data_IF_783358359719
#
_entry.id   IF_783358359719
#
_cell.length_a   1.000
_cell.length_b   1.000
_cell.length_c   1.000
_cell.angle_alpha   90.00
_cell.angle_beta   90.00
_cell.angle_gamma   90.00
#
_symmetry.space_group_name_H-M   'P 1'
#
loop_
_entity.id
_entity.type
_entity.pdbx_description
1 polymer ?
#
# COMPACT_ATOMS: atom_id res chain seq x y z
N UNK A 1 -31.53 -18.97 6.87
CA UNK A 1 -30.37 -20.07 6.29
C UNK A 1 -30.40 -21.38 5.74
N UNK A 2 -31.80 -21.68 6.14
CA UNK A 2 -32.20 -22.80 5.78
C UNK A 2 -33.95 -23.22 5.24
N UNK A 3 -34.12 -21.58 4.78
CA UNK A 3 -35.31 -21.38 3.54
C UNK A 3 -35.10 -22.17 2.63
N UNK A 4 -34.15 -21.86 1.72
CA UNK A 4 -34.06 -22.37 0.19
C UNK A 4 -33.68 -24.07 0.52
N UNK A 5 -33.73 -24.88 1.80
CA UNK A 5 -33.41 -25.90 1.74
C UNK A 5 -34.77 -27.00 1.22
N UNK A 6 -33.86 -28.30 0.15
CA UNK A 6 -34.87 -28.77 -0.74
C UNK A 6 -35.36 -29.64 0.15
N UNK A 7 -34.54 -29.78 1.90
CA UNK A 7 -35.22 -31.03 2.43
C UNK A 7 -36.82 -30.97 3.08
N UNK A 8 -37.82 -31.74 3.20
CA UNK A 8 -39.10 -31.03 3.48
C UNK A 8 -39.56 -31.23 4.81
N UNK A 9 -38.17 -31.91 5.48
CA UNK A 9 -38.40 -31.68 7.17
C UNK A 9 -38.48 -30.91 7.75
N UNK A 10 -36.66 -30.19 7.08
CA UNK A 10 -36.49 -28.90 7.50
C UNK A 10 -36.97 -27.70 7.05
N UNK A 11 -37.60 -27.42 6.03
CA UNK A 11 -38.87 -26.68 5.59
C UNK A 11 -40.14 -27.08 6.63
N UNK A 12 -40.29 -27.79 6.85
CA UNK A 12 -41.34 -28.14 8.17
C UNK A 12 -41.18 -27.96 9.07
N UNK A 13 -40.10 -28.29 9.78
CA UNK A 13 -39.42 -27.70 11.42
C UNK A 13 -39.29 -26.21 11.46
N UNK A 14 -39.15 -25.85 10.65
CA UNK A 14 -38.36 -24.60 10.25
C UNK A 14 -37.11 -23.83 11.99
N UNK A 15 -36.36 -24.87 12.33
CA UNK A 15 -35.80 -24.82 13.37
C UNK A 15 -35.51 -23.52 14.21
N UNK A 16 -36.17 -23.19 15.27
CA UNK A 16 -35.46 -21.90 15.74
C UNK A 16 -33.70 -21.83 16.14
N UNK A 17 -33.10 -20.57 15.36
CA UNK A 17 -31.62 -20.74 16.03
C UNK A 17 -31.27 -20.47 16.73
N UNK A 18 -30.78 -20.84 17.99
CA UNK A 18 -30.27 -20.08 18.87
C UNK A 18 -29.04 -18.93 18.95
N UNK A 19 -29.52 -17.96 18.91
CA UNK A 19 -28.65 -16.49 18.78
C UNK A 19 -28.26 -16.01 19.81
N UNK A 20 -26.94 -15.35 20.20
CA UNK A 20 -26.49 -14.78 21.36
C UNK A 20 -27.42 -13.81 21.59
N UNK A 21 -27.51 -12.88 22.75
CA UNK A 21 -28.06 -11.56 23.11
C UNK A 21 -28.09 -10.30 21.96
N UNK A 22 -27.03 -10.53 21.34
CA UNK A 22 -26.10 -9.31 20.46
C UNK A 22 -26.35 -9.22 19.19
N UNK A 23 -26.83 -10.46 18.42
CA UNK A 23 -27.06 -10.51 16.99
C UNK A 23 -28.53 -11.48 16.81
N UNK A 24 -29.36 -10.60 16.24
CA UNK A 24 -30.88 -10.88 15.84
C UNK A 24 -30.36 -11.39 14.37
N UNK A 25 -30.60 -12.56 14.24
CA UNK A 25 -30.33 -13.58 12.59
C UNK A 25 -31.43 -12.88 11.36
N UNK A 26 -32.31 -13.38 11.99
CA UNK A 26 -33.27 -12.29 11.19
C UNK A 26 -33.35 -11.33 10.68
N UNK A 27 -33.51 -10.55 11.60
CA UNK A 27 -33.40 -9.24 11.34
C UNK A 27 -31.91 -8.62 9.94
N UNK A 28 -31.14 -9.43 10.42
CA UNK A 28 -29.68 -9.45 10.15
C UNK A 28 -29.61 -9.63 8.68
N UNK A 29 -30.75 -10.95 8.32
CA UNK A 29 -31.25 -11.71 7.12
C UNK A 29 -31.90 -11.51 6.45
N UNK A 30 -32.79 -10.21 6.49
CA UNK A 30 -33.78 -9.43 6.16
C UNK A 30 -33.17 -7.89 5.28
N UNK A 31 -32.47 -7.38 6.33
CA UNK A 31 -31.92 -6.14 6.03
C UNK A 31 -30.61 -6.29 4.76
N UNK A 32 -29.82 -7.81 5.05
CA UNK A 32 -29.30 -7.65 3.94
C UNK A 32 -29.89 -8.33 2.67
N UNK A 33 -31.04 -8.92 2.45
CA UNK A 33 -32.17 -9.27 1.51
C UNK A 33 -32.55 -8.22 0.90
N UNK A 34 -32.97 -6.72 1.73
CA UNK A 34 -33.44 -5.58 1.11
C UNK A 34 -32.31 -4.58 0.29
N UNK A 35 -30.70 -4.70 1.02
CA UNK A 35 -29.87 -4.29 0.37
C UNK A 35 -29.08 -4.50 -0.87
N UNK A 36 -29.76 -5.93 -0.54
CA UNK A 36 -29.61 -7.13 -2.39
C UNK A 36 -30.68 -6.20 -3.22
N UNK A 37 -31.82 -6.21 -3.02
CA UNK A 37 -32.66 -5.56 -4.07
C UNK A 37 -32.53 -4.14 -4.40
N UNK A 38 -32.36 -3.41 -3.39
CA UNK A 38 -31.81 -1.96 -3.66
C UNK A 38 -30.01 -2.31 -4.60
N UNK A 39 -29.52 -2.39 -4.40
CA UNK A 39 -28.36 -3.04 -5.17
C UNK A 39 -28.66 -2.98 -6.74
N UNK A 40 -29.97 -4.07 -6.93
CA UNK A 40 -30.33 -4.54 -7.74
C UNK A 40 -31.15 -3.79 -9.22
N UNK A 41 -31.56 -2.52 -8.35
CA UNK A 41 -32.38 -0.98 -8.66
C UNK A 41 -31.72 -0.28 -9.29
N UNK A 42 -30.14 -0.11 -8.29
CA UNK A 42 -29.50 0.87 -8.68
C UNK A 42 -28.48 0.22 -9.95
N UNK A 43 -28.37 -0.74 -10.37
CA UNK A 43 -27.51 -1.34 -11.18
C UNK A 43 -26.34 -1.47 -10.81
N UNK A 44 -25.62 -1.87 -12.13
CA UNK A 44 -24.13 -1.68 -11.72
C UNK A 44 -23.42 -0.39 -12.28
N UNK A 45 -23.24 0.18 -11.24
CA UNK A 45 -21.71 1.40 -11.35
C UNK A 45 -20.62 0.99 -11.41
N UNK A 46 -20.19 1.95 -12.17
CA UNK A 46 -18.91 2.06 -12.44
C UNK A 46 -17.49 1.94 -11.05
N UNK A 47 -17.41 0.86 -10.47
CA UNK A 47 -16.60 0.98 -9.49
C UNK A 47 -14.94 0.87 -9.52
N UNK A 48 -14.53 0.79 -10.32
CA UNK A 48 -13.01 0.65 -11.41
C UNK A 48 -12.75 1.33 -12.29
N UNK A 49 -11.12 1.46 -12.68
CA UNK A 49 -11.09 1.80 -14.28
C UNK A 49 -11.41 1.50 -15.40
N UNK A 50 -12.36 0.26 -15.03
CA UNK A 50 -12.20 -1.01 -16.63
C UNK A 50 -13.16 -0.59 -17.25
N UNK A 51 -14.53 0.18 -16.55
CA UNK A 51 -15.58 1.04 -17.46
C UNK A 51 -16.47 0.04 -17.32
N UNK A 52 -17.99 0.44 -17.97
CA UNK A 52 -19.16 -0.54 -17.61
C UNK A 52 -18.93 -2.04 -18.48
N UNK A 53 -19.50 -2.85 -18.06
CA UNK A 53 -19.73 -4.08 -18.91
C UNK A 53 -18.28 -4.78 -18.56
N UNK A 54 -17.34 -4.12 -18.08
CA UNK A 54 -16.10 -5.28 -17.96
C UNK A 54 -16.47 -6.40 -16.77
N UNK A 55 -17.19 -5.95 -15.82
CA UNK A 55 -17.56 -7.17 -15.01
C UNK A 55 -18.90 -8.09 -15.19
N UNK A 56 -19.57 -9.04 -15.18
CA UNK A 56 -20.43 -9.75 -15.04
C UNK A 56 -21.34 -9.92 -13.58
N UNK A 57 -22.05 -8.41 -13.93
CA UNK A 57 -23.06 -8.30 -12.88
C UNK A 57 -23.91 -9.90 -12.15
N UNK A 58 -23.85 -9.84 -11.24
CA UNK A 58 -24.52 -10.71 -10.21
C UNK A 58 -26.14 -10.30 -9.92
N UNK A 59 -27.10 -10.67 -10.35
CA UNK A 59 -28.29 -10.27 -9.77
C UNK A 59 -29.18 -11.24 -8.94
N UNK A 60 -29.83 -10.29 -7.93
CA UNK A 60 -30.49 -11.51 -6.96
C UNK A 60 -31.71 -11.57 -7.14
N UNK A 61 -32.46 -11.43 -8.33
CA UNK A 61 -33.99 -11.73 -8.90
C UNK A 61 -33.54 -13.12 -10.01
N UNK A 62 -32.27 -13.21 -10.21
CA UNK A 62 -31.71 -14.54 -11.16
C UNK A 62 -30.83 -15.46 -10.43
N UNK A 63 -30.57 -15.12 -9.07
CA UNK A 63 -29.77 -16.01 -8.14
C UNK A 63 -30.94 -16.95 -7.33
N UNK A 64 -30.50 -18.22 -7.10
CA UNK A 64 -30.54 -19.38 -7.22
C UNK A 64 -30.09 -20.35 -5.66
N UNK A 65 -30.63 -20.56 -4.82
CA UNK A 65 -29.97 -21.69 -4.34
C UNK A 65 -28.86 -21.46 -3.44
N UNK A 66 -28.00 -21.77 -3.76
CA UNK A 66 -26.04 -21.59 -2.91
C UNK A 66 -26.19 -20.08 -3.45
N UNK A 67 -26.19 -19.80 -4.73
CA UNK A 67 -25.61 -18.52 -5.01
C UNK A 67 -26.63 -17.18 -4.56
N UNK A 68 -27.88 -17.39 -4.35
CA UNK A 68 -28.82 -16.55 -3.35
C UNK A 68 -27.83 -16.79 -2.12
N UNK A 69 -27.79 -17.44 -1.47
CA UNK A 69 -27.26 -17.74 0.16
C UNK A 69 -25.69 -17.30 0.52
N UNK A 70 -25.10 -17.30 -0.86
CA UNK A 70 -23.55 -16.77 -0.48
C UNK A 70 -23.53 -15.23 -0.69
N UNK A 71 -24.60 -14.74 -1.40
CA UNK A 71 -24.83 -13.16 -1.80
C UNK A 71 -25.60 -12.93 -0.35
N UNK A 72 -26.34 -13.23 0.09
CA UNK A 72 -26.66 -12.93 1.72
C UNK A 72 -25.69 -12.85 2.97
N UNK A 73 -24.92 -13.88 2.64
CA UNK A 73 -23.58 -13.97 3.71
C UNK A 73 -22.90 -13.07 3.24
N UNK A 74 -22.41 -12.70 1.74
CA UNK A 74 -21.15 -11.65 1.47
C UNK A 74 -22.28 -9.90 2.12
N UNK A 75 -22.99 -9.86 1.46
CA UNK A 75 -23.84 -8.76 2.32
C UNK A 75 -23.43 -8.38 4.11
N UNK A 76 -24.16 -8.98 4.53
CA UNK A 76 -24.30 -9.39 5.85
C UNK A 76 -22.11 -9.06 6.67
N UNK A 77 -21.62 -9.50 5.46
CA UNK A 77 -20.17 -9.46 6.37
C UNK A 77 -19.67 -7.75 5.98
N UNK A 78 -20.10 -7.28 4.72
CA UNK A 78 -19.79 -6.52 4.11
C UNK A 78 -20.56 -5.17 5.05
N UNK A 79 -21.85 -5.55 5.39
CA UNK A 79 -22.54 -4.68 6.73
C UNK A 79 -21.76 -4.30 7.97
N UNK A 80 -21.11 -5.70 8.34
CA UNK A 80 -20.58 -6.10 9.66
C UNK A 80 -19.10 -5.18 9.62
N UNK A 81 -18.62 -5.22 8.59
CA UNK A 81 -17.24 -4.97 8.42
C UNK A 81 -17.41 -3.15 7.68
N UNK A 82 -18.13 -2.67 7.52
CA UNK A 82 -18.78 -1.06 7.42
C UNK A 82 -19.08 -0.49 8.91
N UNK A 83 -19.45 -1.54 9.58
CA UNK A 83 -19.99 -1.17 11.05
C UNK A 83 -18.19 -0.84 12.09
N UNK A 84 -17.72 -2.30 11.72
CA UNK A 84 -16.33 -2.03 12.71
C UNK A 84 -15.47 -0.79 11.86
N UNK A 85 -15.41 -0.42 10.56
CA UNK A 85 -15.09 0.59 10.09
C UNK A 85 -15.35 2.30 10.62
N UNK A 86 -16.45 1.92 10.77
CA UNK A 86 -17.67 3.00 11.82
C UNK A 86 -17.02 3.43 12.74
N UNK A 87 -16.81 2.12 13.47
CA UNK A 87 -16.57 2.15 15.14
C UNK A 87 -15.03 2.48 15.06
N UNK A 88 -14.47 2.10 13.85
CA UNK A 88 -12.60 2.43 13.86
C UNK A 88 -12.65 4.04 13.86
N UNK A 89 -13.13 4.55 13.18
CA UNK A 89 -13.23 5.93 12.53
C UNK A 89 -13.85 6.94 13.77
N UNK A 90 -14.65 6.76 14.57
CA UNK A 90 -14.43 7.21 16.22
C UNK A 90 -13.90 7.00 17.23
N UNK A 91 -12.48 6.27 16.50
CA UNK A 91 -11.76 5.91 17.54
C UNK A 91 -10.73 6.90 17.71
N UNK A 92 -10.30 7.98 18.06
CA UNK A 92 -9.26 9.13 17.55
C UNK A 92 -7.94 8.35 17.35
N UNK A 93 -7.44 7.38 18.72
CA UNK A 93 -6.50 6.80 18.51
C UNK A 93 -5.87 5.68 17.90
N UNK A 94 -6.70 4.81 18.14
CA UNK A 94 -6.77 3.55 17.67
C UNK A 94 -7.30 3.20 16.39
N UNK A 95 -8.55 4.14 15.93
CA UNK A 95 -8.62 4.51 14.84
C UNK A 95 -7.54 5.26 13.79
N UNK A 96 -6.95 5.47 14.30
CA UNK A 96 -5.60 6.67 12.94
C UNK A 96 -5.53 5.79 11.55
N UNK A 97 -5.39 4.69 11.52
CA UNK A 97 -5.52 4.15 10.90
C UNK A 97 -6.17 4.15 9.92
N UNK A 98 -7.33 5.05 9.98
CA UNK A 98 -8.53 4.48 8.71
C UNK A 98 -8.44 5.86 8.20
N UNK A 99 -6.99 6.95 8.32
CA UNK A 99 -6.91 7.79 7.78
C UNK A 99 -5.02 8.05 6.58
N UNK A 100 -4.73 6.38 6.87
CA UNK A 100 -3.75 6.14 6.07
C UNK A 100 -3.87 5.99 4.64
N UNK A 101 -4.45 6.64 4.08
CA UNK A 101 -4.66 6.12 2.72
C UNK A 101 -4.12 5.65 1.85
N UNK A 102 -2.34 6.54 1.94
CA UNK A 102 -1.34 5.85 0.76
C UNK A 102 -0.02 4.78 1.93
N UNK A 103 -0.44 4.22 2.87
CA UNK A 103 0.36 3.82 3.37
C UNK A 103 0.44 2.45 3.04
N UNK A 104 1.31 1.54 2.57
CA UNK A 104 1.10 0.02 2.27
C UNK A 104 1.11 -0.80 3.17
N UNK A 105 0.00 -1.21 3.59
CA UNK A 105 -0.55 -2.63 4.06
C UNK A 105 0.78 -3.10 4.85
N UNK A 106 1.29 -3.22 5.77
CA UNK A 106 2.09 -4.24 6.42
C UNK A 106 1.27 -5.91 6.55
N UNK A 107 1.73 -6.68 5.63
CA UNK A 107 1.36 -8.02 5.73
C UNK A 107 1.65 -8.99 6.72
N UNK A 108 1.34 -9.68 7.63
CA UNK A 108 1.64 -10.60 8.48
C UNK A 108 1.17 -11.95 8.48
N UNK A 109 1.94 -12.74 8.20
CA UNK A 109 1.44 -14.42 7.73
C UNK A 109 1.17 -14.92 8.74
N UNK A 110 0.84 -15.86 9.17
CA UNK A 110 -0.01 -16.80 9.89
C UNK A 110 1.55 -17.25 10.18
N UNK A 111 2.29 -18.02 9.16
CA UNK A 111 3.63 -18.58 9.32
C UNK A 111 4.96 -17.61 10.09
N UNK A 112 4.22 -16.22 9.92
CA UNK A 112 5.59 -14.99 10.45
C UNK A 112 4.96 -14.69 12.07
N UNK A 113 3.53 -14.83 12.03
CA UNK A 113 3.24 -14.89 13.31
C UNK A 113 3.76 -15.78 14.47
N UNK A 114 3.07 -17.14 13.73
CA UNK A 114 3.40 -17.72 14.71
C UNK A 114 5.44 -18.32 14.98
N UNK A 115 6.26 -17.93 14.06
CA UNK A 115 7.92 -17.87 14.32
C UNK A 115 8.49 -16.51 14.89
N UNK A 116 7.53 -15.31 15.17
CA UNK A 116 7.70 -14.31 16.50
C UNK A 116 7.85 -14.86 17.25
N UNK A 117 8.81 -14.14 18.04
CA UNK A 117 8.79 -13.61 19.57
C UNK A 117 7.28 -13.18 20.46
N UNK A 118 6.66 -13.60 20.86
CA UNK A 118 5.82 -12.72 21.55
C UNK A 118 6.10 -10.98 21.63
N UNK A 119 6.73 -10.76 22.24
CA UNK A 119 7.23 -9.14 22.91
C UNK A 119 7.38 -8.35 21.94
N UNK A 120 7.70 -8.94 20.29
CA UNK A 120 7.83 -8.35 18.87
C UNK A 120 6.80 -8.30 18.37
N UNK A 121 5.57 -9.35 18.41
CA UNK A 121 4.53 -9.01 17.99
C UNK A 121 3.68 -7.98 18.70
N UNK A 122 3.62 -8.14 20.40
CA UNK A 122 3.08 -6.76 20.96
C UNK A 122 3.52 -5.75 20.58
N UNK A 123 4.97 -5.73 20.46
CA UNK A 123 5.39 -3.86 20.06
C UNK A 123 4.82 -3.95 18.77
N UNK A 124 5.05 -4.27 17.80
CA UNK A 124 4.48 -4.10 16.39
C UNK A 124 2.73 -3.97 16.55
N UNK A 125 2.38 -4.65 17.03
CA UNK A 125 0.75 -4.08 17.21
C UNK A 125 0.48 -2.56 18.00
N UNK A 126 0.95 -2.72 19.12
CA UNK A 126 1.09 -1.24 19.74
C UNK A 126 2.12 -0.33 19.06
N UNK A 127 2.59 -0.41 18.17
CA UNK A 127 3.32 0.66 17.60
C UNK A 127 2.34 1.26 16.75
N UNK A 128 1.84 0.46 15.83
CA UNK A 128 0.14 0.62 14.79
C UNK A 128 -0.75 1.81 15.32
N UNK A 129 -1.03 1.53 17.17
CA UNK A 129 -2.09 2.39 17.25
C UNK A 129 -1.33 2.86 18.44
N UNK A 130 -0.63 3.51 18.56
CA UNK A 130 0.11 4.48 18.99
C UNK A 130 -0.17 4.10 20.77
N UNK A 131 -0.09 2.76 21.26
CA UNK A 131 -0.27 2.38 22.53
C UNK A 131 1.13 1.99 23.60
N UNK A 132 2.28 2.47 22.47
CA UNK A 132 3.87 2.73 23.15
C UNK A 132 3.72 3.61 24.65
N UNK A 133 4.42 3.26 25.21
CA UNK A 133 4.92 3.84 26.64
C UNK A 133 5.17 5.34 26.34
N UNK A 134 5.05 6.48 25.73
CA UNK A 134 5.35 7.26 25.45
C UNK A 134 4.75 8.13 26.86
N UNK A 135 5.67 9.44 27.31
CA UNK A 135 4.98 9.75 28.42
C UNK A 135 3.42 10.31 28.43
N UNK A 136 3.34 10.56 27.04
CA UNK A 136 1.79 11.07 26.94
C UNK A 136 0.81 10.49 27.24
N UNK A 137 1.65 8.88 26.81
CA UNK A 137 0.17 7.49 26.65
C UNK A 137 0.44 7.59 28.56
N UNK A 138 2.00 7.24 29.13
CA UNK A 138 1.68 7.03 30.25
C UNK A 138 1.09 7.87 31.49
N UNK A 139 0.86 9.46 30.98
CA UNK A 139 0.31 10.04 31.95
C UNK A 139 -1.45 9.55 31.51
N UNK A 140 -2.16 9.53 30.08
CA UNK A 140 -3.21 8.55 30.07
C UNK A 140 -3.51 7.54 30.94
N UNK A 141 -2.49 6.94 30.89
CA UNK A 141 -2.66 5.98 31.97
C UNK A 141 -2.47 5.37 33.42
N UNK A 142 -2.58 6.97 34.04
CA UNK A 142 -2.52 7.32 35.21
C UNK A 142 -1.04 6.69 35.73
N UNK A 143 0.09 6.57 34.94
CA UNK A 143 1.68 5.83 35.23
C UNK A 143 2.44 6.92 36.12
N UNK A 144 2.13 8.64 35.13
CA UNK A 144 2.90 9.77 35.62
C UNK A 144 2.25 10.61 35.31
N UNK A 145 2.33 12.12 35.98
CA UNK A 145 1.60 13.05 35.63
C UNK A 145 1.98 13.96 34.48
N UNK A 146 3.30 14.28 34.00
CA UNK A 146 3.51 15.19 32.93
C UNK A 146 3.70 14.72 31.36
N UNK A 147 3.40 15.18 30.94
CA UNK A 147 3.60 14.47 29.22
C UNK A 147 4.59 15.11 28.54
N UNK A 148 5.57 15.76 29.45
CA UNK A 148 6.49 16.21 28.82
C UNK A 148 8.22 15.42 27.91
N UNK A 149 8.56 15.42 26.96
CA UNK A 149 9.52 15.08 26.14
C UNK A 149 11.33 15.36 27.32
N UNK A 150 11.87 14.77 27.47
CA UNK A 150 12.79 14.82 28.50
C UNK A 150 14.03 15.65 27.55
N UNK A 151 14.03 15.43 26.67
CA UNK A 151 14.44 16.14 25.53
C UNK A 151 14.36 17.25 25.69
N UNK A 152 13.13 18.03 24.57
CA UNK A 152 12.76 19.15 24.37
C UNK A 152 11.67 20.31 25.18
N UNK A 153 11.07 19.08 26.25
CA UNK A 153 10.40 19.84 26.92
C UNK A 153 8.36 20.08 26.57
N UNK A 154 8.99 19.74 24.62
CA UNK A 154 7.26 19.69 24.57
C UNK A 154 6.55 18.11 24.86
N UNK A 155 5.19 18.42 24.16
CA UNK A 155 4.28 17.25 24.90
C UNK A 155 5.26 15.44 23.48
N UNK A 156 5.30 14.60 24.79
CA UNK A 156 6.27 13.65 24.43
C UNK A 156 5.10 12.44 23.41
N UNK A 157 4.13 12.45 22.17
CA UNK A 157 3.91 11.55 21.52
C UNK A 157 4.96 10.41 20.88
N UNK A 158 4.13 9.30 20.51
CA UNK A 158 4.97 8.63 19.61
C UNK A 158 6.05 9.14 18.52
N UNK A 159 4.31 10.43 17.45
CA UNK A 159 5.55 10.52 16.40
C UNK A 159 5.89 12.12 16.80
N UNK A 160 6.21 12.40 18.06
CA UNK A 160 6.68 13.25 19.11
C UNK A 160 8.43 12.76 18.75
N UNK A 161 8.79 11.74 19.06
CA UNK A 161 10.41 10.99 19.32
C UNK A 161 10.07 10.17 18.11
N UNK A 162 9.76 10.03 17.18
CA UNK A 162 10.54 9.55 15.84
C UNK A 162 9.91 10.59 14.98
N UNK A 163 9.64 11.56 15.08
CA UNK A 163 9.49 12.47 13.68
C UNK A 163 9.47 14.09 13.58
N UNK A 164 9.24 14.75 15.19
CA UNK A 164 9.46 16.13 16.06
C UNK A 164 10.20 16.95 16.70
N UNK A 165 10.96 15.50 17.24
CA UNK A 165 11.67 16.51 18.44
C UNK A 165 13.05 17.27 17.97
N UNK A 166 12.70 18.72 18.17
CA UNK A 166 13.59 19.28 17.96
C UNK A 166 15.06 19.07 17.96
N UNK A 167 15.22 18.44 19.14
CA UNK A 167 17.16 18.29 19.71
C UNK A 167 16.77 16.84 19.00
N UNK A 168 16.44 16.13 19.02
CA UNK A 168 16.76 15.02 18.09
C UNK A 168 17.00 15.17 16.40
N UNK A 169 16.59 16.16 16.36
CA UNK A 169 17.05 16.65 14.77
C UNK A 169 18.33 16.88 15.00
N UNK A 170 18.21 17.95 15.81
CA UNK A 170 20.01 18.60 15.94
C UNK A 170 20.91 17.79 16.47
N UNK A 171 20.85 16.57 17.53
CA UNK A 171 21.72 15.88 17.90
C UNK A 171 21.79 14.60 16.20
N UNK A 172 20.98 14.87 15.19
CA UNK A 172 21.34 13.90 14.09
C UNK A 172 20.90 12.69 14.02
N UNK A 173 19.57 12.40 15.40
CA UNK A 173 18.94 10.79 15.17
C UNK A 173 18.66 10.46 14.20
N UNK A 174 17.72 11.86 13.68
CA UNK A 174 16.89 11.50 12.43
C UNK A 174 17.93 10.69 11.19
N UNK A 175 19.05 11.82 10.87
CA UNK A 175 20.11 11.54 10.22
C UNK A 175 20.41 9.80 10.31
N UNK A 176 20.67 9.48 11.11
CA UNK A 176 21.28 8.17 11.46
C UNK A 176 20.32 7.16 11.15
N UNK A 177 18.63 7.33 11.72
CA UNK A 177 17.91 6.73 10.74
C UNK A 177 17.55 6.11 9.67
N UNK A 178 17.56 7.22 8.96
CA UNK A 178 17.58 7.96 7.80
C UNK A 178 19.04 7.51 6.45
N UNK A 179 19.75 7.46 6.95
CA UNK A 179 21.28 6.53 6.27
C UNK A 179 21.41 5.14 6.93
N UNK A 180 20.95 4.62 8.09
CA UNK A 180 20.58 3.42 8.12
C UNK A 180 19.33 2.56 7.07
N UNK A 181 18.39 3.41 7.00
CA UNK A 181 17.35 2.81 5.89
C UNK A 181 17.73 2.86 4.65
N UNK A 182 18.43 4.07 4.45
CA UNK A 182 19.27 4.22 2.65
C UNK A 182 20.31 3.35 2.73
N UNK A 183 21.09 2.68 3.79
CA UNK A 183 21.86 2.00 3.02
C UNK A 183 21.33 0.88 2.87
N UNK A 184 19.90 -0.03 3.34
CA UNK A 184 19.66 -1.16 3.05
C UNK A 184 18.85 -1.23 1.89
N UNK A 185 18.04 0.17 1.49
CA UNK A 185 17.33 0.14 0.05
C UNK A 185 18.79 0.05 -0.83
N UNK A 186 19.61 0.68 -0.71
CA UNK A 186 21.02 1.10 -1.70
C UNK A 186 21.60 -0.25 -2.14
N UNK A 187 21.69 -1.60 -0.61
CA UNK A 187 22.04 -2.62 -0.84
C UNK A 187 20.72 -3.65 -1.78
N UNK A 188 19.85 -4.00 -1.36
CA UNK A 188 18.38 -4.31 -1.83
C UNK A 188 18.57 -3.64 -3.30
N UNK A 189 18.73 -2.74 -4.17
CA UNK A 189 19.18 -2.22 -5.37
C UNK A 189 19.99 -2.54 -5.98
N UNK A 190 20.79 -2.84 -5.03
CA UNK A 190 22.58 -3.42 -5.62
C UNK A 190 22.82 -4.60 -6.06
N UNK A 191 21.49 -5.37 -5.85
CA UNK A 191 21.51 -6.88 -5.57
C UNK A 191 20.87 -7.34 -6.74
N UNK A 192 19.21 -6.33 -6.38
CA UNK A 192 18.37 -6.98 -7.79
C UNK A 192 18.68 -6.35 -8.99
N UNK A 193 19.40 -5.45 -9.26
CA UNK A 193 20.40 -5.09 -10.82
C UNK A 193 20.96 -6.49 -11.43
N UNK A 194 21.19 -7.63 -10.73
CA UNK A 194 22.11 -8.67 -11.52
C UNK A 194 20.67 -9.81 -11.44
N UNK A 195 19.73 -9.97 -11.29
CA UNK A 195 18.38 -10.94 -11.34
C UNK A 195 17.34 -11.03 -12.41
N UNK A 196 17.74 -10.11 -13.26
CA UNK A 196 17.15 -9.90 -14.80
C UNK A 196 17.61 -11.13 -15.44
N UNK A 197 16.98 -12.77 -14.32
CA UNK A 197 16.66 -13.48 -15.42
C UNK A 197 15.41 -13.68 -16.18
N UNK A 198 15.21 -13.80 -17.57
CA UNK A 198 13.77 -13.66 -17.95
C UNK A 198 13.07 -15.28 -18.15
N UNK A 199 12.12 -14.99 -17.06
CA UNK A 199 11.28 -16.60 -17.67
C UNK A 199 10.91 -16.26 -19.18
N UNK A 200 11.44 -17.40 -19.31
CA UNK A 200 10.86 -17.66 -20.81
C UNK A 200 9.50 -17.63 -20.87
N UNK A 201 8.16 -16.45 -21.27
CA UNK A 201 7.11 -16.78 -21.04
C UNK A 201 6.07 -17.29 -22.86
N UNK A 202 5.98 -18.60 -22.59
CA UNK A 202 5.67 -19.08 -23.67
C UNK A 202 4.66 -18.60 -24.25
N UNK A 203 4.41 -17.96 -25.83
CA UNK A 203 3.39 -17.21 -26.12
C UNK A 203 1.92 -17.53 -25.95
N UNK A 204 1.06 -17.36 -25.55
CA UNK A 204 -0.08 -17.34 -25.07
C UNK A 204 -0.82 -17.49 -26.72
N UNK A 205 -1.17 -18.67 -27.37
CA UNK A 205 -2.03 -18.22 -28.64
C UNK A 205 -3.37 -18.64 -28.38
N UNK A 206 -3.60 -17.12 -28.69
CA UNK A 206 -5.10 -17.48 -28.97
C UNK A 206 -5.95 -18.08 -29.81
N UNK A 207 -6.98 -19.09 -29.67
CA UNK A 207 -7.87 -20.10 -30.38
C UNK A 207 -8.86 -19.18 -30.45
N UNK A 208 -9.55 -19.13 -31.31
CA UNK A 208 -11.29 -19.21 -31.90
C UNK A 208 -12.32 -19.86 -31.66
N UNK A 209 -12.72 -19.84 -30.87
CA UNK A 209 -13.93 -20.90 -30.66
C UNK A 209 -14.50 -21.65 -31.87
N UNK A 210 -14.40 -22.85 -32.47
CA UNK A 210 -14.33 -23.39 -34.07
C UNK A 210 -13.39 -24.31 -34.58
N UNK A 211 -12.14 -23.86 -34.08
CA UNK A 211 -11.31 -24.59 -34.22
C UNK A 211 -10.48 -24.40 -35.97
N UNK A 212 -11.22 -22.89 -36.54
CA UNK A 212 -10.30 -22.57 -37.94
C UNK A 212 -8.68 -22.55 -37.74
N UNK A 213 -7.90 -22.79 -38.53
CA UNK A 213 -6.73 -22.40 -38.61
C UNK A 213 -6.51 -20.83 -38.77
N UNK A 214 -5.39 -20.67 -37.88
CA UNK A 214 -4.63 -19.09 -37.30
C UNK A 214 -4.66 -18.39 -38.47
N UNK A 215 -5.04 -17.20 -38.86
CA UNK A 215 -4.70 -16.16 -39.44
C UNK A 215 -3.32 -15.88 -39.75
N UNK A 216 -3.09 -16.36 -41.43
CA UNK A 216 -1.50 -15.83 -41.89
C UNK A 216 -0.69 -14.77 -41.31
N UNK A 217 0.16 -14.81 -40.66
CA UNK A 217 1.04 -13.28 -40.41
C UNK A 217 0.67 -11.78 -39.82
N UNK A 218 -0.19 -12.09 -38.37
CA UNK A 218 1.05 -10.79 -37.59
C UNK A 218 0.46 -11.43 -36.20
N UNK A 219 1.49 -12.67 -35.57
CA UNK A 219 1.97 -12.48 -34.42
C UNK A 219 1.97 -10.85 -33.76
N UNK A 220 1.12 -9.58 -33.79
CA UNK A 220 1.79 -8.95 -32.76
C UNK A 220 2.44 -9.51 -31.48
N UNK A 221 3.68 -9.34 -31.61
CA UNK A 221 4.44 -9.33 -30.40
C UNK A 221 3.68 -8.32 -29.62
N UNK A 222 3.34 -8.84 -28.76
CA UNK A 222 3.01 -7.77 -27.57
C UNK A 222 4.66 -6.84 -27.12
N UNK A 223 4.95 -6.13 -27.39
CA UNK A 223 6.37 -5.21 -27.51
C UNK A 223 6.62 -5.74 -25.85
N UNK A 224 7.88 -6.16 -25.98
CA UNK A 224 8.09 -5.82 -24.37
C UNK A 224 7.70 -5.07 -23.21
N UNK A 225 6.61 -5.81 -22.25
CA UNK A 225 6.19 -5.31 -21.15
C UNK A 225 7.67 -5.34 -20.13
N UNK A 226 8.25 -3.99 -20.25
CA UNK A 226 8.73 -3.21 -19.18
C UNK A 226 8.59 -4.55 -17.52
N UNK A 227 9.29 -5.52 -17.59
CA UNK A 227 8.80 -5.77 -15.70
C UNK A 227 9.56 -5.14 -15.27
N UNK A 228 10.37 -4.63 -15.30
CA UNK A 228 11.06 -3.70 -13.80
C UNK A 228 11.77 -2.25 -14.35
N UNK A 229 11.53 -1.56 -13.61
CA UNK A 229 12.23 -0.06 -13.95
C UNK A 229 13.59 -0.10 -14.38
N UNK A 230 14.33 -1.25 -13.82
CA UNK A 230 15.70 -0.89 -14.45
C UNK A 230 15.93 -2.31 -15.88
N UNK A 231 15.21 -3.06 -16.41
CA UNK A 231 15.29 -3.94 -16.97
C UNK A 231 15.73 -3.38 -18.83
N UNK A 232 16.66 -3.97 -19.41
CA UNK A 232 17.19 -3.54 -20.56
C UNK A 232 18.61 -3.28 -20.50
N UNK A 233 19.02 -3.00 -19.55
CA UNK A 233 20.68 -2.75 -19.45
C UNK A 233 21.04 -3.39 -18.35
N UNK A 234 22.56 -4.02 -18.19
CA UNK A 234 23.29 -4.50 -17.30
C UNK A 234 24.61 -3.24 -16.47
N UNK A 235 24.56 -2.29 -16.78
CA UNK A 235 25.88 -1.10 -16.59
C UNK A 235 25.22 -0.08 -15.30
N UNK A 236 23.83 -0.13 -14.42
CA UNK A 236 23.13 0.25 -13.80
C UNK A 236 24.18 0.28 -12.65
N UNK A 237 24.90 1.79 -12.52
CA UNK A 237 25.63 2.15 -11.46
C UNK A 237 24.65 2.86 -10.39
N UNK A 238 25.00 2.23 -8.76
CA UNK A 238 24.11 3.02 -8.10
C UNK A 238 25.06 3.72 -6.95
N UNK A 239 24.97 4.77 -6.51
CA UNK A 239 24.71 5.40 -5.68
C UNK A 239 24.16 6.24 -4.77
N UNK A 240 24.29 6.65 -3.40
CA UNK A 240 23.78 6.72 -1.95
C UNK A 240 24.35 8.31 -1.54
N UNK A 241 23.35 8.64 -1.21
CA UNK A 241 23.31 10.16 -0.02
C UNK A 241 24.58 9.33 1.31
N UNK A 242 25.26 8.72 1.43
CA UNK A 242 26.01 8.22 2.86
C UNK A 242 27.63 8.97 3.20
N UNK A 243 27.90 9.13 4.33
CA UNK A 243 29.31 9.58 4.86
C UNK A 243 30.02 8.60 4.14
N UNK A 244 29.91 7.15 4.03
CA UNK A 244 30.96 6.06 3.82
C UNK A 244 30.94 6.17 2.08
N UNK A 245 29.83 6.39 1.70
CA UNK A 245 30.05 6.02 -0.38
C UNK A 245 30.67 7.64 -0.75
N UNK A 246 31.34 7.08 -1.94
CA UNK A 246 32.06 8.37 -2.80
C UNK A 246 30.89 8.99 -3.31
N UNK A 247 31.50 10.41 -3.66
CA UNK A 247 30.50 11.08 -3.96
C UNK A 247 29.80 10.84 -5.08
N UNK A 248 28.02 11.37 -5.57
CA UNK A 248 27.53 11.30 -6.70
C UNK A 248 28.18 11.16 -7.68
N UNK A 249 27.51 10.25 -8.82
CA UNK A 249 28.29 10.55 -10.18
C UNK A 249 28.18 12.14 -10.61
N UNK A 250 29.74 11.99 -11.78
CA UNK A 250 29.40 13.47 -12.25
C UNK A 250 28.86 14.22 -13.13
N UNK A 251 27.90 13.36 -13.35
CA UNK A 251 26.38 13.79 -14.20
C UNK A 251 25.36 14.63 -13.02
N UNK A 252 25.49 14.60 -11.83
CA UNK A 252 25.34 14.96 -10.77
C UNK A 252 25.83 16.47 -10.10
N UNK A 253 26.79 16.75 -10.31
CA UNK A 253 27.92 17.22 -9.43
C UNK A 253 27.70 18.69 -10.19
N UNK A 254 27.22 18.84 -11.16
CA UNK A 254 26.50 20.03 -11.61
C UNK A 254 25.38 21.04 -11.40
N UNK A 255 24.35 20.11 -11.07
CA UNK A 255 23.36 20.07 -10.62
C UNK A 255 22.87 20.92 -9.33
N UNK A 256 24.03 20.73 -8.52
CA UNK A 256 24.11 20.92 -7.22
C UNK A 256 22.91 20.31 -6.20
N UNK A 257 22.10 19.21 -6.83
CA UNK A 257 21.29 18.57 -6.07
C UNK A 257 21.67 17.07 -5.83
N UNK A 258 21.40 16.92 -4.51
CA UNK A 258 21.90 15.78 -3.70
C UNK A 258 20.56 14.79 -3.50
N UNK A 259 20.22 13.80 -4.61
CA UNK A 259 19.50 13.21 -3.75
C UNK A 259 20.03 12.19 -3.41
N UNK A 260 18.96 11.15 -2.41
CA UNK A 260 19.33 10.64 -1.28
C UNK A 260 19.78 8.74 -2.34
N UNK A 261 19.06 8.67 -3.36
CA UNK A 261 19.83 7.31 -4.09
C UNK A 261 20.09 8.04 -5.67
N UNK A 262 21.07 7.77 -6.50
CA UNK A 262 20.99 7.82 -8.10
C UNK A 262 21.46 6.64 -8.58
N UNK A 263 20.60 5.99 -9.60
CA UNK A 263 20.77 5.07 -10.31
C UNK A 263 21.07 5.69 -11.57
N UNK A 264 22.29 5.15 -12.52
CA UNK A 264 22.48 5.86 -13.88
C UNK A 264 22.84 4.45 -14.54
N UNK A 265 22.25 4.78 -15.93
CA UNK A 265 23.32 3.73 -16.97
C UNK A 265 23.83 4.54 -17.83
N UNK A 266 24.77 4.55 -18.69
CA UNK A 266 26.05 5.09 -19.38
C UNK A 266 25.47 4.57 -20.80
N UNK A 267 24.75 3.20 -20.97
CA UNK A 267 24.61 2.86 -22.15
C UNK A 267 23.34 3.53 -22.69
N UNK A 268 22.31 3.48 -21.56
CA UNK A 268 20.95 4.23 -22.10
C UNK A 268 20.74 5.28 -22.08
N UNK A 269 21.66 5.80 -21.49
CA UNK A 269 21.72 7.59 -21.27
C UNK A 269 20.78 7.69 -19.75
N UNK A 270 20.22 6.97 -19.18
CA UNK A 270 18.92 7.12 -18.14
C UNK A 270 19.89 7.37 -16.62
N UNK A 271 18.88 8.01 -16.23
CA UNK A 271 19.40 8.41 -14.41
C UNK A 271 17.57 8.61 -13.93
N UNK A 272 17.67 7.73 -12.84
CA UNK A 272 17.06 7.92 -11.52
C UNK A 272 17.25 8.28 -10.58
N UNK A 273 16.64 9.11 -9.91
CA UNK A 273 16.68 10.10 -9.13
C UNK A 273 15.51 9.11 -7.71
N UNK A 274 16.25 8.70 -6.88
CA UNK A 274 14.99 8.77 -5.81
C UNK A 274 15.49 9.36 -4.64
N UNK A 275 14.17 9.93 -3.99
CA UNK A 275 14.64 10.40 -2.63
C UNK A 275 13.95 10.44 -1.52
N UNK A 276 14.27 10.13 -0.32
CA UNK A 276 13.83 9.25 0.79
C UNK A 276 12.67 10.38 1.59
N UNK A 277 11.92 9.91 2.21
CA UNK A 277 11.29 10.57 3.11
C UNK A 277 10.54 9.50 4.06
N UNK A 278 10.89 9.81 5.89
CA UNK A 278 10.70 8.84 6.37
C UNK A 278 9.27 9.44 7.57
N UNK A 279 8.54 9.85 6.89
CA UNK A 279 7.74 10.53 8.13
C UNK A 279 6.49 9.90 8.49
N UNK A 280 6.00 10.71 9.79
CA UNK A 280 4.83 9.58 10.48
C UNK A 280 3.41 9.24 9.17
N UNK A 281 2.91 7.90 9.73
CA UNK A 281 2.53 8.00 8.70
C UNK A 281 0.81 9.21 8.48
N UNK A 282 0.38 9.46 8.95
CA UNK A 282 -0.16 10.83 9.14
C UNK A 282 -0.20 11.57 8.19
N UNK A 283 1.17 11.83 7.78
CA UNK A 283 1.89 12.76 6.66
C UNK A 283 2.48 12.59 5.91
N UNK A 284 2.27 11.37 5.33
CA UNK A 284 2.98 10.77 4.19
C UNK A 284 2.76 11.11 3.04
N UNK A 285 1.79 11.76 2.61
CA UNK A 285 1.04 12.62 1.55
C UNK A 285 1.57 14.15 1.10
N UNK A 286 1.45 15.06 2.72
CA UNK A 286 2.41 16.37 2.56
C UNK A 286 3.68 16.24 2.70
N UNK A 287 3.99 15.46 2.88
CA UNK A 287 5.76 14.69 2.58
C UNK A 287 6.09 14.89 0.99
N UNK A 288 5.76 13.69 0.44
CA UNK A 288 5.61 13.21 -0.78
C UNK A 288 5.32 14.81 -1.52
N UNK A 289 4.44 15.44 -1.67
CA UNK A 289 4.06 16.66 -2.08
C UNK A 289 5.11 17.58 -1.43
N UNK A 290 5.54 18.17 -0.52
CA UNK A 290 6.91 18.68 -0.18
C UNK A 290 8.13 18.34 -0.93
N UNK A 291 8.26 17.18 -1.00
CA UNK A 291 9.61 16.58 -1.86
C UNK A 291 9.81 16.51 -3.11
N UNK A 292 8.74 16.41 -3.10
CA UNK A 292 8.57 16.83 -4.84
C UNK A 292 8.64 17.69 -5.24
N UNK A 293 8.26 19.05 -4.60
CA UNK A 293 8.03 20.54 -4.94
C UNK A 293 9.96 20.99 -5.24
N UNK A 294 10.51 20.47 -4.24
CA UNK A 294 11.65 20.52 -4.00
C UNK A 294 12.79 20.20 -4.98
N UNK A 295 12.28 19.09 -5.66
CA UNK A 295 13.42 18.45 -6.53
C UNK A 295 12.44 19.25 -8.07
N UNK A 296 11.13 18.99 -8.14
CA UNK A 296 10.19 19.37 -9.61
C UNK A 296 10.94 20.26 -9.89
N UNK A 297 11.34 21.61 -9.01
CA UNK A 297 11.68 22.98 -9.76
C UNK A 297 13.34 22.97 -10.38
N UNK A 298 14.14 22.45 -9.81
CA UNK A 298 15.17 21.97 -10.14
C UNK A 298 15.80 20.90 -11.11
N UNK A 299 14.96 20.20 -11.39
CA UNK A 299 14.87 19.12 -12.47
C UNK A 299 14.75 19.69 -13.92
N UNK A 300 13.55 20.61 -13.43
CA UNK A 300 13.14 21.53 -14.93
C UNK A 300 14.65 22.58 -15.32
N UNK A 301 15.35 22.66 -14.53
CA UNK A 301 16.63 23.71 -14.77
C UNK A 301 17.55 22.55 -15.48
N UNK A 302 17.90 21.25 -15.05
CA UNK A 302 18.54 20.20 -15.38
C UNK A 302 18.51 19.60 -16.70
N UNK A 303 17.11 19.52 -17.03
CA UNK A 303 16.40 19.18 -18.04
C UNK A 303 16.69 20.26 -19.77
N UNK A 304 16.87 21.36 -19.19
CA UNK A 304 16.90 23.10 -19.52
C UNK A 304 18.78 22.64 -19.89
N UNK A 305 19.55 22.27 -19.15
CA UNK A 305 20.78 22.54 -19.37
C UNK A 305 21.04 21.35 -20.24
N UNK A 306 20.28 20.13 -20.28
CA UNK A 306 20.53 19.07 -21.21
C UNK A 306 20.53 18.75 -22.67
N UNK A 307 19.61 20.03 -23.02
CA UNK A 307 18.86 20.60 -24.40
C UNK A 307 20.32 21.58 -24.55
N UNK A 308 20.25 22.56 -23.90
CA UNK A 308 21.30 23.59 -24.18
C UNK A 308 22.78 22.97 -24.88
N UNK A 309 23.29 22.06 -24.23
CA UNK A 309 24.75 21.40 -24.29
C UNK A 309 24.32 20.31 -25.56
N UNK A 310 23.16 20.24 -26.07
CA UNK A 310 22.98 19.38 -27.22
C UNK A 310 22.70 20.69 -28.56
N UNK A 311 22.87 22.10 -27.99
CA UNK A 311 22.64 23.12 -29.06
C UNK A 311 24.14 23.79 -29.99
N UNK A 312 25.01 23.79 -28.73
CA UNK A 312 26.26 24.06 -28.68
C UNK A 312 26.85 23.30 -29.89
N UNK A 313 26.65 22.20 -30.26
CA UNK A 313 27.54 21.50 -31.37
C UNK A 313 26.96 21.83 -32.49
N UNK A 314 27.68 22.78 -33.23
CA UNK A 314 28.06 23.46 -34.60
C UNK A 314 28.94 24.39 -34.60
#
# INVERSE_FOLDING_TARGET
MLEDTEDPIVKTVQPTIKTGRKWKVIEAVDEAKECLKIKEVIGQTQTDRKGLGSSTAKWWSKAEGKEKRDMVINEIRLNEDSRRVQKAVQQPQQGQWTNWDNALQKSLTWNEIWHMAPLRISFLIRSVYDLLPSNANLVRWGKKEDPTCPLCQGRQTTEHVLSFCKIALSQGRYTWRHNRVLQELAAIISTAKGETTLPNTNALIFTTEGGAKSWHGRSVRTTNQIKCLLDGCDDWDVSADLPEWDSHPSIIKETRLRPDIVIHSASTQQLIMVELTVPYENRMEEAHIYKKREIHEPDQTARKCRLQSCGDAR
#
